data_IF_819552404993
#
_entry.id   IF_819552404993
#
_cell.length_a   1.000
_cell.length_b   1.000
_cell.length_c   1.000
_cell.angle_alpha   90.00
_cell.angle_beta   90.00
_cell.angle_gamma   90.00
#
_symmetry.space_group_name_H-M   'P 1'
#
loop_
_entity.id
_entity.type
_entity.pdbx_description
1 polymer ?
#
# COMPACT_ATOMS: atom_id res chain seq x y z
N UNK A 1 -13.36 -33.41 21.32
CA UNK A 1 -14.15 -32.32 20.44
C UNK A 1 -13.40 -31.47 19.15
N UNK A 2 -13.42 -32.51 17.69
CA UNK A 2 -13.22 -32.13 16.98
C UNK A 2 -13.33 -30.67 16.27
N UNK A 3 -13.04 -30.11 16.36
CA UNK A 3 -13.48 -29.25 15.74
C UNK A 3 -13.77 -28.45 14.19
N UNK A 4 -15.08 -28.52 14.18
CA UNK A 4 -14.94 -28.60 12.22
C UNK A 4 -14.07 -27.34 11.94
N UNK A 5 -12.87 -27.70 10.76
CA UNK A 5 -11.61 -26.95 10.13
C UNK A 5 -12.60 -25.61 9.54
N UNK A 6 -13.55 -25.99 8.71
CA UNK A 6 -14.75 -24.68 8.37
C UNK A 6 -14.81 -23.67 9.16
N UNK A 7 -15.38 -24.02 10.45
CA UNK A 7 -15.59 -22.99 11.36
C UNK A 7 -14.15 -21.78 12.35
N UNK A 8 -13.00 -22.72 11.40
CA UNK A 8 -12.17 -22.09 12.37
C UNK A 8 -11.20 -21.24 10.68
N UNK A 9 -11.61 -21.70 9.61
CA UNK A 9 -10.94 -20.45 8.63
C UNK A 9 -12.13 -19.59 8.22
N UNK A 10 -13.25 -19.76 8.74
CA UNK A 10 -14.64 -19.05 8.76
C UNK A 10 -14.26 -17.71 9.63
N UNK A 11 -13.87 -17.80 10.87
CA UNK A 11 -13.02 -16.78 12.10
C UNK A 11 -11.91 -16.62 11.59
N UNK A 12 -10.92 -17.33 11.49
CA UNK A 12 -9.62 -16.63 11.55
C UNK A 12 -8.79 -16.10 10.11
N UNK A 13 -9.95 -16.07 9.18
CA UNK A 13 -10.01 -15.12 8.03
C UNK A 13 -10.05 -13.23 7.96
N UNK A 14 -11.38 -13.39 8.60
CA UNK A 14 -11.51 -11.80 9.25
C UNK A 14 -11.04 -11.92 10.05
N UNK A 15 -10.77 -12.10 11.25
CA UNK A 15 -9.46 -11.83 11.92
C UNK A 15 -8.32 -11.93 12.05
N UNK A 16 -7.62 -12.12 11.02
CA UNK A 16 -6.96 -12.02 10.22
C UNK A 16 -6.65 -10.50 9.58
N UNK A 17 -7.13 -10.22 8.74
CA UNK A 17 -8.07 -8.77 7.90
C UNK A 17 -7.76 -7.65 8.52
N UNK A 18 -9.05 -8.33 9.98
CA UNK A 18 -9.19 -7.29 11.09
C UNK A 18 -7.95 -6.49 11.74
N UNK A 19 -6.98 -7.44 11.89
CA UNK A 19 -5.43 -7.40 12.73
C UNK A 19 -4.67 -6.69 11.46
N UNK A 20 -4.29 -7.49 10.60
CA UNK A 20 -3.87 -6.57 9.63
C UNK A 20 -4.25 -4.92 9.42
N UNK A 21 -5.57 -4.50 9.04
CA UNK A 21 -5.90 -3.21 8.92
C UNK A 21 -5.77 -2.52 10.31
N UNK A 22 -6.05 -2.94 11.37
CA UNK A 22 -6.19 -2.38 12.46
C UNK A 22 -4.44 -2.30 12.73
N UNK A 23 -3.81 -3.03 12.49
CA UNK A 23 -2.16 -2.31 12.73
C UNK A 23 -1.92 -1.57 11.87
N UNK A 24 -2.45 -1.51 11.12
CA UNK A 24 -2.09 -0.13 9.78
C UNK A 24 -2.32 1.01 9.95
N UNK A 25 -3.71 0.80 10.51
CA UNK A 25 -4.19 2.17 11.20
C UNK A 25 -3.60 2.61 12.68
N UNK A 26 -3.23 1.94 13.09
CA UNK A 26 -2.48 2.02 14.15
C UNK A 26 -1.04 2.87 14.34
N UNK A 27 -0.28 2.02 12.89
CA UNK A 27 1.05 2.89 12.72
C UNK A 27 0.70 4.14 12.11
N UNK A 28 -0.13 4.17 11.30
CA UNK A 28 -0.91 5.43 10.45
C UNK A 28 -1.23 6.78 11.39
N UNK A 29 -1.53 6.42 12.33
CA UNK A 29 -2.28 7.13 13.89
C UNK A 29 -0.84 7.62 14.55
N UNK A 30 0.26 6.72 14.75
CA UNK A 30 1.36 6.92 15.46
C UNK A 30 1.99 7.78 14.48
N UNK A 31 2.30 7.53 13.29
CA UNK A 31 3.01 8.63 12.42
C UNK A 31 2.36 9.92 12.30
N UNK A 32 1.09 10.58 12.51
CA UNK A 32 0.05 11.42 12.29
C UNK A 32 0.64 12.04 13.35
N UNK A 33 0.45 11.62 14.92
CA UNK A 33 -0.03 12.27 16.15
C UNK A 33 1.76 11.88 16.94
N UNK A 34 2.37 11.90 16.62
CA UNK A 34 3.54 11.26 17.25
C UNK A 34 5.12 11.48 16.23
N UNK A 35 4.45 12.92 15.43
CA UNK A 35 5.33 13.15 14.20
C UNK A 35 7.36 13.25 14.96
N UNK A 36 7.32 13.57 16.13
CA UNK A 36 9.00 14.16 16.82
C UNK A 36 9.21 13.22 17.31
N UNK A 37 8.82 11.63 17.86
CA UNK A 37 9.20 10.31 18.20
C UNK A 37 9.45 9.21 17.04
N UNK A 38 9.06 9.66 15.65
CA UNK A 38 9.33 8.52 14.80
C UNK A 38 10.09 9.27 13.50
N UNK A 39 10.89 8.83 12.79
CA UNK A 39 11.80 8.84 12.14
C UNK A 39 10.98 9.14 10.84
N UNK A 40 9.81 8.76 10.35
CA UNK A 40 8.80 9.36 9.30
C UNK A 40 8.50 10.32 9.71
N UNK A 41 8.17 10.77 10.99
CA UNK A 41 7.19 12.88 11.25
C UNK A 41 8.38 13.29 10.76
N UNK A 42 9.66 13.12 11.87
CA UNK A 42 10.77 13.89 10.93
C UNK A 42 10.99 14.36 9.98
N UNK A 43 10.98 13.13 8.88
CA UNK A 43 11.25 13.77 7.37
C UNK A 43 10.20 13.93 6.70
N UNK A 44 8.73 14.18 7.55
CA UNK A 44 7.27 14.13 6.90
C UNK A 44 7.80 16.07 7.29
N UNK A 45 7.94 16.82 8.41
CA UNK A 45 8.53 17.28 8.96
C UNK A 45 9.46 18.51 7.37
N UNK A 46 10.59 17.60 7.53
CA UNK A 46 12.15 18.22 7.01
C UNK A 46 10.91 18.24 4.74
N UNK A 47 10.38 17.31 4.61
CA UNK A 47 9.87 17.50 3.17
C UNK A 47 8.56 18.59 3.23
N UNK A 48 7.85 19.00 4.41
CA UNK A 48 6.69 19.91 4.29
C UNK A 48 7.68 21.34 4.02
N UNK A 49 8.66 21.37 5.00
CA UNK A 49 9.29 22.56 5.33
C UNK A 49 10.10 22.61 3.82
N UNK A 50 10.76 21.64 3.55
CA UNK A 50 11.15 22.08 1.97
C UNK A 50 10.33 22.05 0.82
N UNK A 51 9.09 21.80 0.87
CA UNK A 51 7.67 22.33 -0.09
C UNK A 51 7.98 23.70 -0.17
N UNK A 52 7.62 24.59 1.51
CA UNK A 52 6.98 25.73 1.80
C UNK A 52 8.16 26.42 1.18
N UNK A 53 9.59 26.40 0.97
CA UNK A 53 10.82 27.00 0.77
C UNK A 53 10.62 26.67 -0.58
N UNK A 54 10.52 25.56 -1.42
CA UNK A 54 10.59 25.51 -2.90
C UNK A 54 9.07 26.40 -3.19
N UNK A 55 8.18 26.58 -2.37
CA UNK A 55 6.79 28.25 -2.94
C UNK A 55 7.40 29.00 -2.32
N UNK A 56 8.55 29.26 -1.50
CA UNK A 56 8.58 30.67 -1.20
C UNK A 56 10.27 31.10 -1.73
N UNK A 57 10.22 30.70 -2.91
CA UNK A 57 11.45 30.79 -3.47
C UNK A 57 11.11 31.56 -4.76
N UNK A 58 11.61 32.59 -5.27
CA UNK A 58 11.11 33.27 -6.33
C UNK A 58 11.50 32.36 -8.08
N UNK A 59 10.39 32.80 -8.57
CA UNK A 59 10.21 31.64 -9.69
C UNK A 59 11.48 31.38 -10.55
N UNK A 60 13.05 32.08 -9.76
CA UNK A 60 13.92 31.45 -10.99
C UNK A 60 13.74 29.68 -11.34
N UNK A 61 14.12 29.64 -12.43
CA UNK A 61 13.55 28.42 -13.31
C UNK A 61 13.90 27.18 -13.43
N UNK A 62 15.30 26.88 -11.97
CA UNK A 62 16.28 26.27 -11.82
C UNK A 62 15.72 25.72 -10.80
N UNK A 63 15.28 26.07 -9.66
CA UNK A 63 15.51 25.49 -8.48
C UNK A 63 13.19 24.67 -8.65
N UNK A 64 12.69 25.47 -9.52
CA UNK A 64 10.88 24.99 -9.70
C UNK A 64 11.27 24.39 -10.77
N UNK A 65 12.29 23.52 -11.83
CA UNK A 65 12.27 22.80 -12.37
C UNK A 65 13.25 21.24 -11.66
N UNK A 66 13.62 21.67 -10.24
CA UNK A 66 14.36 19.83 -9.76
C UNK A 66 13.20 19.51 -9.17
N UNK A 67 12.34 20.78 -8.58
CA UNK A 67 11.48 20.35 -7.44
C UNK A 67 10.18 19.30 -7.92
N UNK A 68 9.77 19.57 -9.73
CA UNK A 68 9.25 19.04 -10.66
C UNK A 68 9.31 18.08 -10.88
N UNK A 69 11.06 17.66 -11.28
CA UNK A 69 11.61 16.67 -11.36
C UNK A 69 11.40 15.19 -10.98
N UNK A 70 11.46 15.69 -9.41
CA UNK A 70 11.80 14.57 -7.76
C UNK A 70 10.27 14.17 -7.74
N UNK A 71 9.09 15.73 -7.77
CA UNK A 71 7.80 15.30 -7.96
C UNK A 71 7.30 13.97 -9.05
N UNK A 72 7.46 14.37 -10.48
CA UNK A 72 7.17 13.77 -11.84
C UNK A 72 7.80 12.22 -11.27
N UNK A 73 9.04 12.17 -10.76
CA UNK A 73 9.61 10.91 -10.36
C UNK A 73 9.10 10.01 -9.56
N UNK A 74 8.67 10.61 -8.66
CA UNK A 74 7.51 10.10 -7.45
C UNK A 74 6.06 9.57 -7.64
N UNK A 75 5.20 10.37 -9.04
CA UNK A 75 4.21 10.09 -9.18
C UNK A 75 4.18 8.84 -10.26
N UNK A 76 5.09 8.88 -10.89
CA UNK A 76 5.69 8.11 -11.83
C UNK A 76 5.82 6.44 -11.43
N UNK A 77 6.52 6.50 -10.26
CA UNK A 77 7.11 5.01 -9.02
C UNK A 77 5.61 4.68 -8.84
N UNK A 78 4.97 5.65 -7.79
CA UNK A 78 3.67 5.22 -7.34
C UNK A 78 2.24 4.57 -8.64
N UNK A 79 2.38 5.13 -9.64
CA UNK A 79 1.51 4.63 -10.73
C UNK A 79 2.07 3.81 -11.15
N UNK A 80 3.73 3.37 -11.63
CA UNK A 80 3.64 1.72 -11.33
C UNK A 80 3.61 0.35 -10.73
N UNK A 81 3.73 1.70 -8.93
CA UNK A 81 3.43 0.50 -8.15
C UNK A 81 1.91 -0.35 -8.12
N UNK A 82 1.07 1.05 -8.28
CA UNK A 82 -0.39 0.73 -8.42
C UNK A 82 -0.42 -0.32 -9.68
N UNK A 83 0.23 -0.09 -10.74
CA UNK A 83 -0.13 -0.97 -11.75
C UNK A 83 0.21 -2.16 -11.76
N UNK A 84 1.07 -2.64 -10.62
CA UNK A 84 1.66 -3.81 -10.73
C UNK A 84 0.97 -4.27 -9.61
N UNK A 85 0.00 -3.62 -8.25
CA UNK A 85 -0.44 -4.11 -7.25
C UNK A 85 -2.01 -4.81 -8.30
N UNK A 86 -2.31 -4.13 -9.31
CA UNK A 86 -3.50 -4.35 -9.41
C UNK A 86 -3.25 -5.51 -10.70
N UNK A 87 -1.87 -5.24 -11.34
CA UNK A 87 -1.65 -7.12 -12.31
C UNK A 87 -1.56 -7.62 -12.00
N UNK A 88 -1.05 -7.90 -10.68
CA UNK A 88 -0.74 -8.93 -9.61
C UNK A 88 -2.36 -9.56 -9.09
N UNK A 89 -3.03 -8.61 -8.61
CA UNK A 89 -4.39 -9.13 -7.92
C UNK A 89 -5.13 -9.74 -8.90
N UNK A 90 -4.92 -9.08 -10.59
CA UNK A 90 -5.39 -9.91 -11.57
C UNK A 90 -4.89 -11.17 -11.78
N UNK A 91 -3.31 -11.08 -11.44
CA UNK A 91 -2.85 -12.58 -11.79
C UNK A 91 -3.17 -13.78 -10.93
N UNK A 92 -3.29 -13.52 -9.62
CA UNK A 92 -3.86 -14.15 -8.93
C UNK A 92 -5.02 -14.55 -8.82
N UNK A 93 -6.12 -13.84 -9.23
CA UNK A 93 -7.37 -14.28 -9.08
C UNK A 93 -7.73 -15.23 -10.54
N UNK A 94 -6.83 -14.65 -11.64
CA UNK A 94 -6.69 -15.93 -13.10
C UNK A 94 -6.27 -17.44 -12.57
N UNK A 95 -4.96 -16.99 -12.01
CA UNK A 95 -4.27 -18.55 -11.13
C UNK A 95 -5.63 -19.10 -10.61
N UNK A 96 -5.75 -18.45 -9.76
CA UNK A 96 -7.19 -19.22 -8.68
C UNK A 96 -8.34 -19.63 -9.46
N UNK A 97 -9.07 -18.66 -10.52
CA UNK A 97 -10.10 -19.42 -11.54
C UNK A 97 -9.67 -20.42 -12.10
N UNK A 98 -8.59 -20.71 -12.73
CA UNK A 98 -7.95 -21.94 -13.34
C UNK A 98 -7.88 -22.88 -12.63
N UNK A 99 -7.56 -22.68 -11.64
CA UNK A 99 -6.96 -24.00 -10.48
C UNK A 99 -8.08 -24.11 -10.17
N UNK A 100 -9.36 -23.88 -9.86
CA UNK A 100 -10.87 -23.89 -9.55
C UNK A 100 -11.33 -25.42 -10.83
N UNK A 101 -11.02 -24.23 -12.20
CA UNK A 101 -11.68 -24.77 -13.31
C UNK A 101 -10.83 -26.54 -13.75
N UNK A 102 -9.81 -26.56 -13.63
CA UNK A 102 -9.12 -27.60 -13.18
C UNK A 102 -9.59 -29.07 -12.42
N UNK A 103 -9.91 -28.60 -10.97
CA UNK A 103 -10.57 -29.33 -10.12
C UNK A 103 -11.42 -29.59 -10.28
N UNK A 104 -13.07 -29.24 -11.46
CA UNK A 104 -14.35 -29.19 -11.26
C UNK A 104 -13.75 -30.16 -12.90
N UNK A 105 -13.21 -30.14 -13.54
CA UNK A 105 -13.01 -31.05 -15.03
C UNK A 105 -12.28 -32.23 -14.53
N UNK A 106 -11.52 -32.37 -13.76
CA UNK A 106 -10.84 -34.15 -12.90
C UNK A 106 -11.60 -34.35 -12.12
N UNK A 107 -12.82 -34.23 -11.48
CA UNK A 107 -14.18 -34.51 -10.80
C UNK A 107 -14.91 -35.26 -11.61
N UNK A 108 -15.02 -34.79 -13.06
CA UNK A 108 -16.28 -35.22 -14.23
C UNK A 108 -15.88 -36.68 -15.23
N UNK A 109 -14.43 -36.74 -14.94
CA UNK A 109 -14.31 -38.57 -15.58
C UNK A 109 -13.85 -39.34 -14.31
#
# INVERSE_FOLDING_TARGET
MVFQKEYLDMVLVPCGIVIMFGYHIYLLYRIILYPHTTVIGYENHNKRAWVERMMQVDPDMKETGIALQVLSGNISAATYLASLSIGLSSLIGAWVGSSSNNIFMSRNR
#
